data_IF_221269301288
#
_entry.id   IF_221269301288
#
_cell.length_a   1.000
_cell.length_b   1.000
_cell.length_c   1.000
_cell.angle_alpha   90.00
_cell.angle_beta   90.00
_cell.angle_gamma   90.00
#
_symmetry.space_group_name_H-M   'P 1'
#
loop_
_entity.id
_entity.type
_entity.pdbx_description
1 polymer ?
#
# COMPACT_ATOMS: atom_id res chain seq x y z
N UNK A 1 29.71 -11.61 -45.06
CA UNK A 1 30.62 -12.41 -44.20
C UNK A 1 30.47 -11.45 -42.52
N UNK A 2 30.15 -11.73 -41.52
CA UNK A 2 30.07 -10.79 -40.69
C UNK A 2 30.96 -12.34 -39.24
N UNK A 3 31.82 -11.53 -38.49
CA UNK A 3 32.68 -12.23 -37.31
C UNK A 3 31.94 -12.19 -35.93
N UNK A 4 30.99 -13.34 -35.58
CA UNK A 4 30.61 -13.04 -33.96
C UNK A 4 31.69 -12.93 -33.31
N UNK A 5 31.63 -12.06 -32.08
CA UNK A 5 31.85 -12.45 -30.80
C UNK A 5 31.20 -12.19 -29.34
N UNK A 6 30.79 -13.37 -29.18
CA UNK A 6 29.83 -13.25 -27.78
C UNK A 6 30.90 -13.48 -27.00
N UNK A 7 31.28 -11.71 -25.88
CA UNK A 7 32.15 -11.80 -25.07
C UNK A 7 30.95 -11.95 -23.87
N UNK A 8 30.95 -13.51 -23.07
CA UNK A 8 30.75 -13.54 -21.96
C UNK A 8 31.01 -12.99 -20.97
N UNK A 9 30.59 -11.95 -20.27
CA UNK A 9 31.27 -11.00 -18.89
C UNK A 9 30.50 -11.60 -18.06
N UNK A 10 31.56 -12.60 -17.16
CA UNK A 10 31.11 -13.26 -16.25
C UNK A 10 31.18 -12.18 -14.93
N UNK A 11 29.45 -11.85 -15.03
CA UNK A 11 29.54 -11.14 -13.23
C UNK A 11 30.00 -11.57 -12.14
N UNK A 12 31.22 -11.55 -11.68
CA UNK A 12 31.57 -12.46 -10.48
C UNK A 12 30.41 -11.22 -9.08
N UNK A 13 29.82 -12.18 -8.31
CA UNK A 13 28.90 -11.70 -7.35
C UNK A 13 29.67 -11.35 -6.28
N UNK A 14 29.88 -10.55 -6.12
CA UNK A 14 30.55 -9.75 -4.81
C UNK A 14 28.86 -9.36 -3.88
N UNK A 15 28.29 -10.77 -3.64
CA UNK A 15 27.28 -10.36 -2.95
C UNK A 15 27.52 -10.69 -1.53
N UNK A 16 28.54 -10.08 -0.33
CA UNK A 16 28.49 -10.18 0.94
C UNK A 16 28.76 -9.41 1.62
N UNK A 17 27.77 -8.59 2.87
CA UNK A 17 27.83 -7.76 3.76
C UNK A 17 27.27 -6.45 3.84
N UNK A 18 26.84 -6.10 2.99
CA UNK A 18 25.95 -4.13 3.15
C UNK A 18 24.42 -4.78 2.60
N UNK A 19 23.93 -6.23 2.66
CA UNK A 19 22.87 -6.55 2.28
C UNK A 19 22.13 -6.90 3.99
N UNK A 20 22.74 -7.19 5.15
CA UNK A 20 22.04 -7.80 6.10
C UNK A 20 21.56 -6.50 6.90
N UNK A 21 22.68 -5.08 7.08
CA UNK A 21 22.12 -4.07 7.88
C UNK A 21 20.70 -3.48 6.81
N UNK A 22 20.82 -3.35 5.69
CA UNK A 22 19.75 -2.57 4.95
C UNK A 22 18.50 -3.59 5.22
N UNK A 23 18.37 -4.92 5.29
CA UNK A 23 17.70 -5.79 5.48
C UNK A 23 16.25 -5.40 6.92
N UNK A 24 17.33 -5.16 7.96
CA UNK A 24 16.57 -4.70 9.36
C UNK A 24 16.24 -3.39 9.05
N UNK A 25 16.52 -2.04 8.29
CA UNK A 25 15.87 -1.24 7.83
C UNK A 25 14.61 -1.45 7.11
N UNK A 26 14.57 -2.43 6.43
CA UNK A 26 13.37 -2.82 5.78
C UNK A 26 12.42 -3.33 6.82
N UNK A 27 13.12 -4.01 7.84
CA UNK A 27 11.75 -4.98 8.87
C UNK A 27 11.30 -3.99 9.89
N UNK A 28 11.43 -2.83 9.96
CA UNK A 28 11.03 -2.09 10.72
C UNK A 28 9.85 -2.10 10.98
N UNK A 29 9.14 -2.63 12.54
CA UNK A 29 7.22 -2.55 13.12
C UNK A 29 7.55 -1.33 13.12
N UNK A 30 6.34 -0.72 12.20
CA UNK A 30 5.46 0.34 12.85
C UNK A 30 4.50 0.19 13.98
N UNK A 31 5.06 0.88 15.33
CA UNK A 31 4.23 0.59 16.44
C UNK A 31 3.21 1.40 16.64
N UNK A 32 2.65 2.58 16.20
CA UNK A 32 1.79 3.29 16.12
C UNK A 32 0.32 2.71 16.09
N UNK A 33 -0.33 2.82 17.41
CA UNK A 33 -1.73 2.52 17.37
C UNK A 33 -2.66 3.00 16.53
N UNK A 34 -2.57 4.06 16.14
CA UNK A 34 -3.39 4.90 14.75
C UNK A 34 -3.08 4.24 13.20
N UNK A 35 -1.83 4.21 13.36
CA UNK A 35 -1.43 3.20 12.14
C UNK A 35 -1.82 1.92 12.08
N UNK A 36 -1.49 0.86 13.42
CA UNK A 36 -2.27 -0.32 13.39
C UNK A 36 -3.57 -0.35 13.01
N UNK A 37 -4.60 0.57 13.46
CA UNK A 37 -5.99 0.63 13.38
C UNK A 37 -6.38 0.32 11.81
N UNK A 38 -5.47 0.45 11.04
CA UNK A 38 -5.87 0.95 9.50
C UNK A 38 -4.97 -0.17 8.67
N UNK A 39 -3.32 -0.41 8.76
CA UNK A 39 -2.61 -0.67 8.16
C UNK A 39 -1.85 -1.37 8.96
N UNK A 40 -0.95 -2.91 8.14
CA UNK A 40 -0.50 -3.40 8.79
C UNK A 40 0.57 -3.13 9.55
N UNK A 41 1.25 -3.85 10.72
CA UNK A 41 2.33 -3.02 11.06
C UNK A 41 3.97 -3.68 10.61
N UNK A 42 3.91 -4.93 9.66
CA UNK A 42 4.81 -5.22 8.89
C UNK A 42 4.82 -5.34 7.79
N UNK A 43 5.30 -5.44 6.27
CA UNK A 43 5.02 -5.74 5.00
C UNK A 43 5.50 -7.00 4.38
N UNK A 44 6.14 -7.44 5.27
CA UNK A 44 6.98 -8.87 5.03
C UNK A 44 6.52 -9.98 4.45
N UNK A 45 5.17 -10.35 4.62
CA UNK A 45 4.34 -11.33 4.03
C UNK A 45 3.85 -10.71 2.43
N UNK A 46 3.77 -11.28 1.84
CA UNK A 46 2.83 -11.16 0.27
C UNK A 46 1.43 -10.85 1.00
N UNK A 47 0.47 -11.14 1.96
CA UNK A 47 -0.28 -11.18 1.97
C UNK A 47 -0.64 -9.55 3.10
N UNK A 48 0.40 -9.44 3.58
CA UNK A 48 0.40 -7.87 4.49
C UNK A 48 0.79 -7.25 3.56
N UNK A 49 1.74 -7.42 2.55
CA UNK A 49 2.17 -5.99 0.99
C UNK A 49 1.27 -5.55 0.93
N UNK A 50 -0.16 -6.74 -0.23
CA UNK A 50 -1.16 -6.83 -0.26
C UNK A 50 -2.29 -5.90 0.57
N UNK A 51 -2.37 -6.46 1.79
CA UNK A 51 -3.13 -5.59 2.71
C UNK A 51 -2.89 -4.10 2.91
N UNK A 52 -1.91 -3.41 3.01
CA UNK A 52 -0.97 -2.54 2.97
C UNK A 52 -1.50 -1.54 1.47
N UNK A 53 -1.26 -2.27 0.39
CA UNK A 53 -1.62 -1.41 -0.59
C UNK A 53 -2.93 -1.56 -1.20
N UNK A 54 -4.29 -2.48 -0.94
CA UNK A 54 -5.39 -2.36 -1.13
C UNK A 54 -5.96 -0.99 0.07
N UNK A 55 -5.47 -0.75 1.66
CA UNK A 55 -5.70 0.22 2.15
C UNK A 55 -5.42 1.24 1.95
N UNK A 56 -4.25 1.66 1.48
CA UNK A 56 -3.20 2.66 0.99
C UNK A 56 -4.67 3.23 -0.57
N UNK A 57 -4.74 2.42 -1.63
CA UNK A 57 -5.45 2.56 -2.46
C UNK A 57 -6.57 3.14 -1.73
N UNK A 58 -7.40 2.52 -1.18
CA UNK A 58 -8.47 2.88 -0.33
C UNK A 58 -8.77 4.18 0.36
N UNK A 59 -7.76 4.69 1.11
CA UNK A 59 -7.29 5.57 1.94
C UNK A 59 -7.29 6.92 0.99
N UNK A 60 -6.41 7.07 -0.56
CA UNK A 60 -5.76 8.48 -1.49
C UNK A 60 -7.01 8.40 -1.73
N UNK A 61 -7.87 7.25 -2.73
CA UNK A 61 -8.76 7.50 -3.18
C UNK A 61 -10.23 8.59 -2.31
N UNK A 62 -10.26 7.61 -0.86
CA UNK A 62 -11.47 8.64 -0.19
C UNK A 62 -10.94 9.71 0.06
N UNK A 63 -9.38 10.12 0.66
CA UNK A 63 -9.30 11.35 0.61
C UNK A 63 -9.46 12.65 -0.53
N UNK A 64 -9.31 12.17 -1.39
CA UNK A 64 -9.29 12.81 -2.81
C UNK A 64 -10.59 13.40 -2.97
N UNK A 65 -11.34 12.44 -3.15
CA UNK A 65 -12.92 12.29 -3.21
C UNK A 65 -13.81 13.33 -2.13
N UNK A 66 -12.84 13.12 -1.10
CA UNK A 66 -14.00 14.47 0.09
C UNK A 66 -13.42 15.60 -0.28
N UNK A 67 -11.63 16.22 -0.02
CA UNK A 67 -10.96 16.80 -0.58
C UNK A 67 -11.70 17.63 -1.97
N UNK A 68 -12.06 16.93 -2.91
CA UNK A 68 -12.75 17.74 -3.98
C UNK A 68 -13.75 17.91 -3.88
N UNK A 69 -14.78 17.53 -2.68
CA UNK A 69 -16.18 17.21 -2.65
C UNK A 69 -17.01 16.48 -3.55
N UNK A 70 -16.32 15.50 -3.97
CA UNK A 70 -16.93 14.54 -5.40
C UNK A 70 -18.06 14.15 -4.26
N UNK A 71 -18.65 13.42 -3.52
CA UNK A 71 -19.58 13.10 -2.35
C UNK A 71 -19.90 13.98 -1.61
N UNK A 72 -21.12 13.94 -1.08
CA UNK A 72 -21.33 14.13 -0.06
C UNK A 72 -20.64 13.49 1.32
N UNK A 73 -20.15 14.83 2.38
CA UNK A 73 -19.59 14.50 3.39
C UNK A 73 -19.56 13.23 4.49
N UNK A 74 -20.60 13.21 4.71
CA UNK A 74 -21.67 12.19 5.28
C UNK A 74 -21.40 10.22 4.41
N UNK A 75 -20.70 10.50 3.84
CA UNK A 75 -19.67 9.31 2.88
C UNK A 75 -18.42 9.19 3.51
N UNK A 76 -17.99 9.81 3.80
CA UNK A 76 -16.60 9.86 4.52
C UNK A 76 -16.54 9.96 6.32
N UNK A 77 -14.93 9.67 6.50
CA UNK A 77 -15.21 9.81 7.98
C UNK A 77 -13.91 9.90 8.68
N UNK A 78 -13.27 11.11 8.59
CA UNK A 78 -11.85 11.59 9.64
C UNK A 78 -11.01 9.80 10.31
N UNK A 79 -10.21 10.04 10.18
CA UNK A 79 -9.36 8.66 10.64
C UNK A 79 -8.46 9.23 11.08
N UNK A 80 -7.13 9.34 12.31
CA UNK A 80 -5.93 9.50 12.74
C UNK A 80 -5.05 8.58 12.50
N UNK A 81 -4.17 8.91 11.35
CA UNK A 81 -3.51 7.98 11.18
C UNK A 81 -1.54 8.09 11.89
N UNK A 82 -1.50 9.42 12.78
CA UNK A 82 -0.50 9.55 13.04
C UNK A 82 -0.95 10.68 13.96
N UNK A 83 -0.36 11.24 15.15
CA UNK A 83 0.16 12.38 16.10
C UNK A 83 -0.72 13.96 15.41
N UNK A 84 0.24 13.72 14.20
CA UNK A 84 -0.54 15.42 13.40
C UNK A 84 -0.76 14.96 11.88
N UNK A 85 -1.17 13.60 11.47
CA UNK A 85 -1.61 13.08 10.21
C UNK A 85 -3.08 12.44 10.46
N UNK A 86 -3.94 13.27 9.73
CA UNK A 86 -5.38 12.63 9.25
C UNK A 86 -5.57 12.78 8.11
N UNK A 87 -6.91 11.90 7.42
CA UNK A 87 -7.10 11.24 6.46
C UNK A 87 -9.01 11.19 6.57
N UNK A 88 -9.31 10.97 5.06
CA UNK A 88 -10.44 11.10 5.08
C UNK A 88 -11.04 9.57 4.55
N UNK A 89 -11.46 8.46 5.36
CA UNK A 89 -12.08 7.16 4.71
C UNK A 89 -13.17 7.16 4.45
N UNK A 90 -13.97 5.94 3.43
CA UNK A 90 -15.15 5.68 2.97
C UNK A 90 -16.10 5.70 4.18
N UNK A 91 -17.17 5.99 4.67
CA UNK A 91 -18.07 5.72 5.80
C UNK A 91 -18.85 4.73 5.27
N UNK A 92 -18.80 3.32 5.41
CA UNK A 92 -19.15 2.02 5.70
C UNK A 92 -20.44 1.29 5.71
N UNK A 93 -20.80 2.71 7.15
CA UNK A 93 -22.28 2.88 7.39
C UNK A 93 -23.53 3.56 6.27
N UNK A 94 -22.64 4.38 6.02
CA UNK A 94 -23.47 5.41 4.88
C UNK A 94 -23.96 4.60 3.72
N UNK A 95 -24.83 4.55 3.09
CA UNK A 95 -25.27 3.45 1.88
C UNK A 95 -24.41 3.63 0.36
N UNK A 96 -24.46 5.24 0.12
CA UNK A 96 -23.34 5.55 -0.64
C UNK A 96 -21.81 5.37 -0.70
N UNK A 97 -21.36 5.58 0.60
CA UNK A 97 -20.30 4.95 0.95
C UNK A 97 -19.47 3.21 1.15
N UNK A 98 -21.08 2.82 1.11
CA UNK A 98 -20.93 1.47 1.37
C UNK A 98 -20.65 0.96 0.02
N UNK A 99 -21.34 1.22 -0.83
CA UNK A 99 -21.76 1.21 -2.43
C UNK A 99 -20.07 1.55 -3.08
N UNK A 100 -19.40 2.64 -2.63
CA UNK A 100 -18.47 2.93 -3.77
C UNK A 100 -16.96 2.02 -2.91
N UNK A 101 -17.28 2.00 -1.59
CA UNK A 101 -16.14 0.90 -1.29
C UNK A 101 -16.47 -0.81 -1.49
N UNK A 102 -17.41 -1.42 -1.76
CA UNK A 102 -17.16 -2.19 -3.01
C UNK A 102 -16.91 -2.60 -4.08
N UNK A 103 -16.66 -1.04 -4.93
CA UNK A 103 -16.07 -1.32 -6.20
C UNK A 103 -14.55 -0.52 -6.01
N UNK A 104 -14.22 0.09 -4.65
CA UNK A 104 -12.43 -0.05 -4.55
C UNK A 104 -12.38 -1.49 -4.06
N UNK A 105 -13.26 -1.85 -3.23
CA UNK A 105 -12.62 -3.39 -2.99
C UNK A 105 -12.79 -4.39 -4.12
N UNK A 106 -13.33 -4.18 -5.10
CA UNK A 106 -13.61 -5.35 -6.58
C UNK A 106 -11.69 -4.62 -7.51
N UNK A 107 -11.53 -3.21 -7.32
CA UNK A 107 -10.46 -2.93 -8.10
C UNK A 107 -9.16 -3.42 -7.38
N UNK A 108 -9.14 -3.61 -5.66
CA UNK A 108 -7.76 -4.50 -4.73
C UNK A 108 -7.80 -5.71 -5.19
N UNK A 109 -8.90 -6.50 -5.55
CA UNK A 109 -9.21 -7.65 -5.89
C UNK A 109 -8.42 -8.32 -7.07
N UNK A 110 -8.44 -7.37 -7.70
CA UNK A 110 -7.91 -7.32 -8.64
C UNK A 110 -6.40 -7.16 -8.89
N UNK A 111 -5.68 -6.20 -8.17
CA UNK A 111 -4.43 -6.60 -7.87
C UNK A 111 -4.11 -7.93 -7.26
N UNK A 112 -4.40 -8.45 -6.27
CA UNK A 112 -4.45 -9.62 -5.36
C UNK A 112 -4.16 -10.94 -6.31
N UNK A 113 -4.67 -10.67 -7.67
CA UNK A 113 -4.75 -11.86 -8.72
C UNK A 113 -3.93 -12.20 -9.80
N UNK A 114 -2.94 -10.94 -9.92
CA UNK A 114 -1.54 -10.65 -10.43
C UNK A 114 -0.36 -11.29 -10.24
N UNK A 115 -0.48 -12.11 -8.64
CA UNK A 115 0.58 -12.22 -7.73
C UNK A 115 0.47 -13.95 -7.74
#
# INVERSE_FOLDING_TARGET
>A
MAPNDISSTSFSRDFNEASADNLDLLLHEITSKEWRALFPSMMTSQKDSFKFISRCLCLTFSHIMESRRLMKQSCFKKHKLDENISAWWINNEEPLGHRLMEKLKGACDAIGRVS
#
